data_IF_900704662001
#
_entry.id   IF_900704662001
#
_cell.length_a   1.000
_cell.length_b   1.000
_cell.length_c   1.000
_cell.angle_alpha   90.00
_cell.angle_beta   90.00
_cell.angle_gamma   90.00
#
_symmetry.space_group_name_H-M   'P 1'
#
loop_
_entity.id
_entity.type
_entity.pdbx_description
1 polymer ?
#
# COMPACT_ATOMS: atom_id res chain seq x y z
N UNK A 1 12.20 -13.00 -28.75
CA UNK A 1 13.12 -12.84 -27.65
C UNK A 1 13.46 -11.46 -27.14
N UNK A 2 13.77 -11.38 -26.00
CA UNK A 2 14.66 -10.25 -25.27
C UNK A 2 15.95 -9.94 -25.67
N UNK A 3 16.55 -8.84 -26.99
CA UNK A 3 17.68 -9.29 -26.61
C UNK A 3 18.96 -9.28 -25.49
N UNK A 4 19.64 -9.57 -25.54
CA UNK A 4 21.03 -9.88 -23.82
C UNK A 4 20.84 -8.61 -23.69
N UNK A 5 21.50 -7.64 -24.37
CA UNK A 5 22.12 -6.77 -23.95
C UNK A 5 21.26 -5.24 -23.15
N UNK A 6 19.78 -5.74 -23.92
CA UNK A 6 18.80 -5.13 -22.79
C UNK A 6 18.27 -5.74 -21.48
N UNK A 7 18.64 -6.56 -21.28
CA UNK A 7 18.38 -7.76 -20.15
C UNK A 7 19.43 -7.13 -18.75
N UNK A 8 20.55 -6.83 -19.05
CA UNK A 8 21.63 -6.51 -18.31
C UNK A 8 21.42 -4.93 -17.57
N UNK A 9 20.93 -3.84 -18.86
CA UNK A 9 20.51 -2.87 -18.82
C UNK A 9 19.07 -2.50 -17.68
N UNK A 10 18.08 -3.35 -18.07
CA UNK A 10 16.42 -3.66 -17.28
C UNK A 10 17.28 -4.11 -15.63
N UNK A 11 18.06 -5.27 -15.32
CA UNK A 11 18.23 -5.66 -14.56
C UNK A 11 19.08 -4.84 -13.54
N UNK A 12 20.19 -3.74 -13.75
CA UNK A 12 20.53 -2.70 -13.12
C UNK A 12 19.63 -2.10 -12.56
N UNK A 13 18.78 -1.51 -13.69
CA UNK A 13 17.64 -0.58 -13.43
C UNK A 13 17.02 -0.67 -12.32
N UNK A 14 16.26 -1.93 -12.09
CA UNK A 14 15.35 -2.81 -11.36
C UNK A 14 16.05 -2.83 -9.82
N UNK A 15 17.33 -3.43 -10.53
CA UNK A 15 18.50 -3.18 -8.61
C UNK A 15 18.39 -1.54 -8.11
N UNK A 16 18.57 -0.87 -9.04
CA UNK A 16 18.83 0.59 -8.62
C UNK A 16 17.60 0.96 -7.91
N UNK A 17 16.14 0.79 -8.48
CA UNK A 17 14.97 1.35 -8.13
C UNK A 17 14.58 0.58 -6.82
N UNK A 18 14.95 -0.61 -6.71
CA UNK A 18 15.01 -1.29 -5.18
C UNK A 18 15.75 -0.97 -4.01
N UNK A 19 16.67 0.41 -4.57
CA UNK A 19 17.41 1.34 -3.58
C UNK A 19 16.80 1.81 -3.16
N UNK A 20 16.53 2.78 -4.31
CA UNK A 20 15.71 4.38 -4.00
C UNK A 20 14.48 3.64 -3.34
N UNK A 21 13.49 3.11 -3.61
CA UNK A 21 12.02 2.72 -3.09
C UNK A 21 12.35 1.88 -1.76
N UNK A 22 13.23 1.71 -1.12
CA UNK A 22 13.71 0.87 -0.14
C UNK A 22 12.85 1.70 1.16
N UNK A 23 12.15 1.28 2.07
CA UNK A 23 11.79 1.74 3.28
C UNK A 23 12.86 0.79 4.29
N UNK A 24 13.37 1.99 4.99
CA UNK A 24 14.39 1.50 5.77
C UNK A 24 14.01 0.38 6.96
N UNK A 25 14.64 -0.43 7.32
CA UNK A 25 14.53 -1.09 8.40
C UNK A 25 13.86 -0.41 9.79
N UNK A 26 12.84 -1.14 10.71
CA UNK A 26 12.82 -0.47 11.52
C UNK A 26 11.91 1.23 11.68
N UNK A 27 12.13 1.33 10.28
CA UNK A 27 11.08 2.89 10.43
C UNK A 27 10.29 3.48 11.07
N UNK A 28 9.22 2.08 11.78
CA UNK A 28 8.42 2.78 12.83
C UNK A 28 8.57 3.29 14.03
N UNK A 29 9.88 3.14 14.04
CA UNK A 29 10.78 3.35 15.64
C UNK A 29 11.06 4.57 15.65
N UNK A 30 11.42 5.13 14.52
CA UNK A 30 11.83 6.52 14.24
C UNK A 30 11.26 7.61 14.03
N UNK A 31 9.84 6.93 14.33
CA UNK A 31 8.50 8.00 13.75
C UNK A 31 7.89 8.47 14.64
N UNK A 32 7.19 9.90 14.50
CA UNK A 32 6.42 10.06 16.11
C UNK A 32 4.71 9.31 16.40
N UNK A 33 4.88 8.09 15.36
CA UNK A 33 3.19 7.46 15.22
C UNK A 33 3.32 6.66 16.55
N UNK A 34 1.93 6.67 16.71
CA UNK A 34 1.50 5.58 17.55
C UNK A 34 1.12 4.11 16.97
N UNK A 35 1.36 3.91 15.49
CA UNK A 35 1.60 2.71 14.94
C UNK A 35 2.78 2.12 15.62
N UNK A 36 2.57 1.14 15.81
CA UNK A 36 3.83 0.16 16.01
C UNK A 36 3.88 -1.31 15.21
N UNK A 37 5.53 -2.17 15.13
CA UNK A 37 5.21 -2.89 14.02
C UNK A 37 3.77 -3.98 14.24
N UNK A 38 3.38 -4.88 15.31
CA UNK A 38 2.27 -5.57 15.67
C UNK A 38 0.84 -5.12 14.98
N UNK A 39 1.08 -3.78 14.76
CA UNK A 39 -0.62 -3.28 14.31
C UNK A 39 -0.20 -3.34 13.01
N UNK A 40 1.20 -3.24 12.27
CA UNK A 40 0.68 -3.00 10.94
C UNK A 40 1.03 -4.46 10.40
N UNK A 41 1.96 -5.23 11.48
CA UNK A 41 1.66 -7.10 10.80
C UNK A 41 0.12 -7.25 10.88
N UNK A 42 -0.38 -6.84 12.07
CA UNK A 42 -1.96 -7.77 12.28
C UNK A 42 -2.61 -6.80 10.78
N UNK A 43 -2.81 -5.37 10.40
CA UNK A 43 -2.98 -4.92 9.12
C UNK A 43 -2.66 -5.89 7.76
N UNK A 44 -1.30 -5.90 7.60
CA UNK A 44 -0.62 -6.77 6.27
C UNK A 44 -1.61 -8.35 6.12
N UNK A 45 -1.62 -8.79 7.53
CA UNK A 45 -2.79 -10.08 7.43
C UNK A 45 -3.40 -9.84 7.07
N UNK A 46 -4.62 -8.76 7.51
CA UNK A 46 -6.32 -8.62 7.20
C UNK A 46 -6.17 -8.37 5.58
N UNK A 47 -5.21 -7.43 5.17
CA UNK A 47 -4.87 -6.92 3.50
C UNK A 47 -5.05 -8.25 2.92
N UNK A 48 -3.97 -8.93 3.60
CA UNK A 48 -3.59 -10.63 2.98
C UNK A 48 -5.52 -11.28 2.14
N UNK A 49 -5.80 -11.43 3.73
CA UNK A 49 -7.63 -11.78 3.53
C UNK A 49 -8.61 -11.27 2.82
N UNK A 50 -8.00 -9.67 2.57
CA UNK A 50 -9.40 -8.88 1.60
C UNK A 50 -8.74 -8.92 0.22
N UNK A 51 -7.57 -9.17 0.05
CA UNK A 51 -7.24 -8.86 -1.58
C UNK A 51 -7.07 -10.57 -2.07
N UNK A 52 -6.91 -11.99 -1.38
CA UNK A 52 -7.61 -13.10 -1.18
C UNK A 52 -8.94 -13.05 -2.10
N UNK A 53 -10.00 -12.44 -0.98
CA UNK A 53 -10.99 -12.10 -1.42
C UNK A 53 -11.71 -12.06 -2.65
N UNK A 54 -11.26 -10.60 -2.76
CA UNK A 54 -11.57 -9.89 -4.73
C UNK A 54 -10.55 -10.75 -5.27
N UNK A 55 -10.05 -11.55 -5.08
CA UNK A 55 -9.09 -12.58 -6.30
C UNK A 55 -7.97 -11.57 -6.76
N UNK A 56 -7.36 -11.00 -6.24
CA UNK A 56 -6.34 -9.25 -6.84
C UNK A 56 -5.12 -10.73 -7.42
N UNK A 57 -4.50 -10.15 -7.71
CA UNK A 57 -2.97 -10.44 -7.83
C UNK A 57 -2.23 -9.99 -6.52
N UNK A 58 -1.10 -11.05 -6.29
CA UNK A 58 0.02 -11.25 -5.64
C UNK A 58 0.66 -9.45 -5.65
N UNK A 59 0.95 -9.51 -6.95
CA UNK A 59 2.02 -8.32 -7.19
C UNK A 59 0.70 -6.61 -6.89
N UNK A 60 -0.11 -6.65 -6.44
CA UNK A 60 -1.52 -5.77 -6.26
C UNK A 60 -1.25 -5.71 -4.66
N UNK A 61 -1.08 -6.84 -3.84
CA UNK A 61 -1.32 -6.30 -2.08
C UNK A 61 0.72 -6.35 -1.90
N UNK A 62 1.78 -6.83 -2.55
CA UNK A 62 3.18 -6.47 -2.22
C UNK A 62 3.08 -4.46 -3.03
N UNK A 63 2.40 -4.46 -4.20
CA UNK A 63 2.74 -3.04 -4.13
C UNK A 63 1.53 -2.15 -3.10
N UNK A 64 0.69 -2.45 -2.42
CA UNK A 64 -0.13 -1.83 -1.40
C UNK A 64 0.67 -2.28 -0.21
N UNK A 65 1.46 -3.12 0.43
CA UNK A 65 2.30 -2.72 1.63
C UNK A 65 3.26 -2.07 1.24
N UNK A 66 3.81 -1.53 0.09
CA UNK A 66 4.95 -0.92 -0.45
C UNK A 66 4.24 0.49 -0.18
N UNK A 67 3.07 0.70 -0.84
CA UNK A 67 2.86 2.26 -1.08
C UNK A 67 1.97 2.39 0.97
N UNK A 68 1.95 1.84 1.77
CA UNK A 68 1.28 1.61 3.32
C UNK A 68 2.25 2.31 3.95
N UNK A 69 3.50 1.48 3.94
CA UNK A 69 4.93 1.55 4.57
C UNK A 69 5.26 2.71 4.56
N UNK A 70 5.42 3.29 3.02
CA UNK A 70 6.26 4.67 2.34
C UNK A 70 4.91 5.54 3.35
N UNK A 71 3.96 5.82 3.31
CA UNK A 71 3.20 6.23 3.42
C UNK A 71 3.03 6.76 5.28
N UNK A 72 3.08 5.48 5.55
CA UNK A 72 3.33 6.06 6.80
C UNK A 72 4.46 6.28 7.25
N UNK A 73 5.90 6.43 6.77
CA UNK A 73 6.93 7.13 6.97
C UNK A 73 6.92 8.08 6.61
N UNK A 74 6.27 8.91 5.48
CA UNK A 74 5.80 10.21 4.90
C UNK A 74 5.56 11.25 5.71
N UNK A 75 4.24 10.08 6.61
CA UNK A 75 3.27 11.54 7.34
C UNK A 75 3.75 11.51 8.60
N UNK A 76 5.10 10.73 9.03
CA UNK A 76 5.44 10.94 10.33
C UNK A 76 4.61 11.04 11.33
N UNK A 77 3.71 10.08 11.77
CA UNK A 77 2.76 10.06 12.73
C UNK A 77 1.14 11.12 12.83
N UNK A 78 1.05 11.30 11.71
CA UNK A 78 -0.09 11.72 11.32
C UNK A 78 -1.15 10.44 10.85
N UNK A 79 -1.00 9.70 11.05
CA UNK A 79 -1.66 8.22 11.10
C UNK A 79 -2.39 8.06 12.32
N UNK A 80 -3.33 7.91 12.79
CA UNK A 80 -4.03 7.05 14.01
C UNK A 80 -4.14 6.13 14.07
N UNK A 81 -4.48 5.11 14.92
CA UNK A 81 -4.91 4.03 15.13
C UNK A 81 -6.16 3.52 14.67
N UNK A 82 -7.18 4.58 14.69
CA UNK A 82 -8.83 4.28 14.08
C UNK A 82 -8.05 3.99 12.52
N UNK A 83 -7.47 5.50 11.90
CA UNK A 83 -7.30 5.41 10.55
C UNK A 83 -6.26 4.43 9.62
N UNK A 84 -5.53 3.52 10.77
CA UNK A 84 -5.10 2.80 10.00
C UNK A 84 -5.34 1.94 9.38
N UNK A 85 -6.63 1.41 9.52
CA UNK A 85 -7.12 0.19 8.02
C UNK A 85 -7.97 1.26 7.20
N UNK A 86 -8.14 2.09 7.21
CA UNK A 86 -8.82 3.48 6.08
C UNK A 86 -7.40 3.87 5.34
N UNK A 87 -5.92 3.99 5.81
CA UNK A 87 -4.99 3.52 5.34
C UNK A 87 -4.85 2.25 4.09
N UNK A 88 -4.76 1.30 4.94
CA UNK A 88 -4.52 -0.16 4.18
C UNK A 88 -5.77 -0.07 3.41
N UNK A 89 -6.90 0.07 3.35
CA UNK A 89 -7.70 0.00 2.18
C UNK A 89 -7.49 0.49 1.19
N UNK A 90 -7.18 1.70 1.45
CA UNK A 90 -6.75 3.28 0.54
C UNK A 90 -5.81 2.74 -0.88
N UNK A 91 -4.62 2.12 0.38
CA UNK A 91 -3.27 1.41 -0.61
C UNK A 91 -3.74 0.09 -1.36
N UNK A 92 -4.29 -0.16 -0.86
CA UNK A 92 -5.04 -1.68 -1.73
C UNK A 92 -6.04 -0.91 -3.02
N UNK A 93 -6.97 0.16 -2.73
CA UNK A 93 -7.69 0.28 -3.57
C UNK A 93 -6.38 0.88 -5.03
N UNK A 94 -5.65 2.12 -4.66
CA UNK A 94 -4.92 2.79 -5.14
C UNK A 94 -3.78 1.51 -5.93
N UNK A 95 -3.68 0.44 -5.39
CA UNK A 95 -2.63 -0.59 -5.87
C UNK A 95 -3.55 -1.30 -6.98
N UNK A 96 -4.55 -1.46 -6.91
CA UNK A 96 -5.79 -2.29 -8.01
C UNK A 96 -5.96 -1.44 -8.93
N UNK A 97 -5.68 -0.41 -9.01
CA UNK A 97 -5.72 0.62 -10.30
C UNK A 97 -4.60 0.45 -11.02
N UNK A 98 -3.57 0.03 -10.57
CA UNK A 98 -2.21 -0.07 -11.31
C UNK A 98 -2.36 -2.05 -11.66
N UNK A 99 -2.65 -1.98 -10.90
CA UNK A 99 -2.12 -3.89 -11.35
C UNK A 99 -3.27 -4.59 -11.79
N UNK A 100 -4.33 -3.95 -11.92
CA UNK A 100 -6.05 -5.11 -11.81
C UNK A 100 -6.32 -4.42 -13.84
N UNK A 101 -6.77 -5.84 -14.39
CA UNK A 101 -7.43 -5.25 -15.47
C UNK A 101 -9.18 -4.37 -15.07
N UNK A 102 -9.24 -5.17 -14.07
CA UNK A 102 -10.65 -5.08 -13.48
C UNK A 102 -11.01 -4.70 -12.32
N UNK A 103 -11.07 -3.74 -11.48
CA UNK A 103 -10.44 -2.79 -10.47
C UNK A 103 -12.02 -2.88 -9.85
N UNK A 104 -12.31 -3.34 -8.80
CA UNK A 104 -13.20 -3.31 -7.57
C UNK A 104 -14.17 -1.63 -7.57
N UNK A 105 -14.99 -1.74 -7.21
CA UNK A 105 -15.62 -0.73 -6.82
C UNK A 105 -15.20 0.44 -5.52
N UNK A 106 -14.99 0.94 -5.51
CA UNK A 106 -14.84 1.51 -4.34
C UNK A 106 -15.45 1.35 -2.96
N UNK A 107 -17.04 0.71 -3.39
CA UNK A 107 -18.52 0.73 -2.30
C UNK A 107 -17.94 -0.49 -1.52
N UNK A 108 -17.14 -1.55 -2.54
CA UNK A 108 -16.71 -2.80 -2.04
C UNK A 108 -15.97 -2.77 -0.95
N UNK A 109 -14.58 -1.96 -1.12
CA UNK A 109 -14.02 -1.70 -0.16
C UNK A 109 -14.51 -0.93 1.48
N UNK A 110 -15.29 0.06 1.21
CA UNK A 110 -15.91 0.51 1.70
C UNK A 110 -16.74 -0.81 3.07
N UNK A 111 -17.88 -1.46 2.26
CA UNK A 111 -18.37 -2.94 2.77
C UNK A 111 -17.47 -3.78 3.27
N UNK A 112 -15.97 -4.15 2.60
CA UNK A 112 -15.15 -5.41 3.25
C UNK A 112 -14.56 -4.38 4.73
N UNK A 113 -14.29 -3.23 4.68
CA UNK A 113 -14.21 -1.70 6.08
C UNK A 113 -14.98 -2.32 6.66
N UNK A 114 -15.99 -3.07 6.66
CA UNK A 114 -17.10 -3.14 7.85
C UNK A 114 -18.15 -2.01 8.15
N UNK A 115 -18.17 -0.81 6.55
CA UNK A 115 -18.81 0.29 6.56
C UNK A 115 -18.69 1.33 7.72
N UNK A 116 -17.08 1.60 8.46
CA UNK A 116 -16.89 2.32 8.80
C UNK A 116 -16.23 3.35 8.74
N UNK A 117 -16.16 3.51 7.46
CA UNK A 117 -15.56 4.42 6.47
C UNK A 117 -16.47 4.55 5.22
N UNK A 118 -16.94 6.10 4.83
CA UNK A 118 -17.13 6.64 3.79
C UNK A 118 -16.35 6.32 2.22
N UNK A 119 -16.66 6.27 1.16
CA UNK A 119 -16.44 6.55 -0.34
C UNK A 119 -15.13 7.88 -0.19
N UNK A 120 -16.07 8.97 0.71
CA UNK A 120 -15.39 10.29 0.48
C UNK A 120 -14.24 10.19 1.72
N UNK A 121 -14.31 9.11 2.67
CA UNK A 121 -13.09 9.10 3.63
C UNK A 121 -12.08 8.24 2.75
N UNK A 122 -12.43 7.19 1.75
CA UNK A 122 -11.05 6.46 0.59
C UNK A 122 -10.57 7.76 0.05
N UNK A 123 -10.95 8.56 -0.73
CA UNK A 123 -10.50 9.15 -1.50
C UNK A 123 -9.97 10.59 -1.05
N UNK A 124 -10.28 11.38 -0.01
CA UNK A 124 -9.30 12.02 1.04
C UNK A 124 -8.18 11.47 1.69
N UNK A 125 -8.45 10.02 1.87
CA UNK A 125 -7.00 9.15 1.96
C UNK A 125 -6.37 9.47 0.78
N UNK A 126 -7.08 8.75 -0.19
CA UNK A 126 -5.95 8.35 -1.65
C UNK A 126 -5.65 9.94 -1.79
N UNK A 127 -6.06 11.28 -1.99
CA UNK A 127 -5.23 12.36 -2.23
C UNK A 127 -4.23 12.67 -1.38
N UNK A 128 -4.30 12.05 0.09
CA UNK A 128 -3.28 12.46 0.72
C UNK A 128 -2.11 11.08 0.59
N UNK A 129 -1.94 9.99 -0.05
CA UNK A 129 -1.09 8.87 -0.27
C UNK A 129 -0.89 9.42 -1.47
N UNK A 130 -1.31 10.20 -2.68
CA UNK A 130 -0.36 10.97 -4.04
C UNK A 130 0.11 12.02 -3.46
N UNK A 131 0.30 12.32 -2.55
CA UNK A 131 0.91 13.56 -2.42
C UNK A 131 2.49 13.31 -1.84
N UNK A 132 2.41 12.09 -1.79
CA UNK A 132 3.89 11.48 -1.03
C UNK A 132 4.79 10.51 -2.11
N UNK A 133 3.60 10.24 -3.35
CA UNK A 133 3.89 9.05 -5.07
C UNK A 133 5.25 9.96 -5.67
#
# INVERSE_FOLDING_TARGET
>A
MMPVEVAEDIDNYMRHLEVIYAVPEDFLRNIKSPIHGRMRQILADWLYHVQSRFSLLNETLSLAINLMDRSLLAMNGSITKANLQLLGVTCLFISSKFEEITVPNVEDFVIVAGSVFTKEDIFLMEMKVFIFL
#
